data_IF_841419171513
#
_entry.id   IF_841419171513
#
_cell.length_a   1.000
_cell.length_b   1.000
_cell.length_c   1.000
_cell.angle_alpha   90.00
_cell.angle_beta   90.00
_cell.angle_gamma   90.00
#
_symmetry.space_group_name_H-M   'P 1'
#
loop_
_entity.id
_entity.type
_entity.pdbx_description
1 polymer ?
#
# COMPACT_ATOMS: atom_id res chain seq x y z
N UNK A 1 -22.47 31.04 45.94
CA UNK A 1 -21.79 29.63 45.82
C UNK A 1 -21.95 29.05 44.29
N UNK A 2 -21.27 29.02 43.48
CA UNK A 2 -22.54 28.26 42.79
C UNK A 2 -21.30 27.08 42.16
N UNK A 3 -22.39 25.90 42.44
CA UNK A 3 -21.84 24.45 42.16
C UNK A 3 -21.16 24.24 41.17
N UNK A 4 -20.02 24.18 40.34
CA UNK A 4 -19.40 23.59 38.82
C UNK A 4 -19.65 22.33 39.06
N UNK A 5 -20.55 21.75 38.06
CA UNK A 5 -21.11 19.84 37.88
C UNK A 5 -19.51 19.66 36.74
N UNK A 6 -18.71 19.23 37.12
CA UNK A 6 -17.61 18.93 36.15
C UNK A 6 -18.90 17.37 35.54
N UNK A 7 -19.04 17.14 34.66
CA UNK A 7 -19.23 15.99 33.87
C UNK A 7 -18.30 15.56 33.07
N UNK A 8 -17.93 14.51 33.81
CA UNK A 8 -16.99 13.50 33.56
C UNK A 8 -17.57 12.94 32.14
N UNK A 9 -16.78 13.43 30.81
CA UNK A 9 -17.53 12.54 29.56
C UNK A 9 -16.01 11.81 29.69
N UNK A 10 -16.94 10.15 29.55
CA UNK A 10 -16.07 9.31 29.47
C UNK A 10 -15.92 8.86 28.11
N UNK A 11 -14.99 9.46 27.42
CA UNK A 11 -14.84 8.88 25.72
C UNK A 11 -15.39 7.34 25.79
N UNK A 12 -15.86 7.17 25.16
CA UNK A 12 -16.12 5.48 24.71
C UNK A 12 -14.62 4.73 24.33
N UNK A 13 -13.45 4.71 25.00
CA UNK A 13 -12.22 3.49 24.42
C UNK A 13 -12.93 2.65 23.50
N UNK A 14 -13.06 3.05 21.92
CA UNK A 14 -13.64 2.18 21.29
C UNK A 14 -12.09 1.31 21.12
N UNK A 15 -12.18 0.02 21.78
CA UNK A 15 -10.60 -0.69 21.65
C UNK A 15 -10.94 -1.23 20.16
N UNK A 16 -9.74 -0.61 19.04
CA UNK A 16 -9.55 -1.23 18.19
C UNK A 16 -8.97 -2.33 18.22
N UNK A 17 -9.70 -3.70 17.74
CA UNK A 17 -9.05 -4.17 17.46
C UNK A 17 -8.02 -4.25 15.98
N UNK A 18 -7.02 -3.98 16.45
CA UNK A 18 -5.63 -3.78 15.04
C UNK A 18 -5.60 -4.84 14.67
N UNK A 19 -5.91 -5.66 13.96
CA UNK A 19 -5.78 -6.66 13.48
C UNK A 19 -4.30 -6.80 13.24
N UNK A 20 -3.16 -7.37 14.23
CA UNK A 20 -2.08 -7.44 14.06
C UNK A 20 -1.41 -8.06 12.65
N UNK A 21 -0.37 -7.09 12.15
CA UNK A 21 0.10 -7.39 10.76
C UNK A 21 1.20 -8.82 10.88
N UNK A 22 1.54 -9.31 12.15
CA UNK A 22 2.34 -10.30 12.56
C UNK A 22 1.34 -11.83 12.75
N UNK A 23 0.40 -11.59 12.99
CA UNK A 23 -0.79 -12.90 12.97
C UNK A 23 -0.76 -13.04 11.70
N UNK A 24 -1.23 -14.57 12.07
CA UNK A 24 -1.89 -15.60 10.68
C UNK A 24 -3.17 -14.96 10.67
N UNK A 25 -3.46 -14.73 9.01
CA UNK A 25 -4.67 -14.94 9.00
C UNK A 25 -5.26 -15.77 8.23
N UNK A 26 -6.33 -16.64 8.19
CA UNK A 26 -6.88 -17.32 7.22
C UNK A 26 -7.87 -17.08 6.49
N UNK A 27 -8.13 -17.02 5.28
CA UNK A 27 -9.17 -17.23 4.17
C UNK A 27 -9.44 -17.71 3.04
N UNK A 28 -10.70 -17.83 2.02
CA UNK A 28 -10.61 -18.03 1.27
C UNK A 28 -10.06 -17.14 -0.14
N UNK A 29 -9.38 -17.08 -0.78
CA UNK A 29 -8.71 -16.53 -1.59
C UNK A 29 -9.12 -16.66 -3.03
N UNK A 30 -9.83 -15.91 -3.62
CA UNK A 30 -10.48 -16.12 -4.66
C UNK A 30 -9.64 -15.70 -6.15
N UNK A 31 -9.36 -16.17 -7.33
CA UNK A 31 -8.91 -15.78 -8.38
C UNK A 31 -9.79 -14.49 -8.64
N UNK A 32 -9.00 -13.83 -9.55
CA UNK A 32 -9.42 -12.25 -10.16
C UNK A 32 -9.57 -13.03 -11.61
N UNK A 33 -10.71 -12.55 -11.92
CA UNK A 33 -11.15 -13.55 -13.29
C UNK A 33 -10.40 -12.54 -14.54
N UNK A 34 -10.12 -11.60 -14.38
CA UNK A 34 -9.49 -10.26 -15.21
C UNK A 34 -8.42 -9.64 -14.86
N UNK A 35 -7.33 -10.63 -14.69
CA UNK A 35 -5.80 -9.98 -14.11
C UNK A 35 -5.16 -9.05 -14.19
N UNK A 36 -6.19 -8.41 -15.76
CA UNK A 36 -5.57 -6.60 -15.89
C UNK A 36 -6.00 -5.88 -15.02
N UNK A 37 -7.28 -6.05 -14.76
CA UNK A 37 -8.15 -5.25 -13.47
C UNK A 37 -7.63 -4.67 -12.46
N UNK A 38 -6.87 -5.44 -12.28
CA UNK A 38 -6.04 -5.47 -11.08
C UNK A 38 -5.06 -4.59 -10.69
N UNK A 39 -4.31 -4.50 -12.38
CA UNK A 39 -3.45 -3.48 -12.78
C UNK A 39 -3.75 -2.33 -13.08
N UNK A 40 -5.10 -1.58 -13.27
CA UNK A 40 -5.81 -0.33 -13.12
C UNK A 40 -6.85 -0.37 -11.81
N UNK A 41 -6.72 -1.03 -10.94
CA UNK A 41 -7.33 -1.16 -9.44
C UNK A 41 -7.40 -0.05 -8.84
N UNK A 42 -8.18 0.27 -8.12
CA UNK A 42 -8.38 1.38 -7.01
C UNK A 42 -6.85 2.38 -6.29
N UNK A 43 -6.26 1.22 -6.22
CA UNK A 43 -4.67 2.04 -5.96
C UNK A 43 -4.13 2.73 -7.18
N UNK A 44 -4.64 2.79 -8.37
CA UNK A 44 -4.17 3.36 -8.77
C UNK A 44 -2.70 3.49 -9.87
N UNK A 45 -2.14 2.24 -9.75
CA UNK A 45 -0.96 1.61 -10.15
C UNK A 45 -0.50 1.67 -11.55
N UNK A 46 -2.07 1.32 -12.07
CA UNK A 46 -2.59 1.26 -13.97
C UNK A 46 -0.91 0.35 -14.21
N UNK A 47 -0.74 0.75 -15.52
CA UNK A 47 0.51 0.11 -15.94
C UNK A 47 2.07 -0.33 -15.31
N UNK A 48 2.18 0.32 -14.28
CA UNK A 48 3.07 0.26 -13.17
C UNK A 48 2.96 -0.68 -12.86
N UNK A 49 1.34 -1.75 -12.20
CA UNK A 49 1.13 -2.92 -11.49
C UNK A 49 2.27 -4.20 -11.70
N UNK A 50 1.75 -4.31 -12.93
CA UNK A 50 2.75 -6.10 -13.62
C UNK A 50 4.31 -6.24 -13.15
N UNK A 51 4.49 -4.66 -13.18
CA UNK A 51 6.48 -4.61 -12.56
C UNK A 51 6.38 -5.06 -10.72
N UNK A 52 5.25 -4.79 -9.81
CA UNK A 52 5.70 -5.61 -8.78
C UNK A 52 5.79 -6.96 -8.54
N UNK A 53 6.30 -7.28 -7.98
CA UNK A 53 6.35 -8.76 -7.28
C UNK A 53 6.32 -10.05 -8.33
N UNK A 54 6.14 -9.34 -9.61
CA UNK A 54 6.29 -10.22 -10.81
C UNK A 54 4.85 -10.86 -11.30
N UNK A 55 3.89 -9.35 -11.27
CA UNK A 55 2.71 -9.57 -11.32
C UNK A 55 1.82 -10.46 -10.01
N UNK A 56 2.02 -10.30 -9.23
CA UNK A 56 1.60 -11.67 -7.95
C UNK A 56 0.88 -9.88 -6.96
N UNK A 57 -0.23 -9.18 -8.03
CA UNK A 57 -1.14 -8.78 -7.50
C UNK A 57 -2.35 -8.96 -6.42
N UNK A 58 -3.14 -8.26 -5.68
CA UNK A 58 -3.97 -8.69 -4.89
C UNK A 58 -5.28 -7.26 -4.82
N UNK A 59 -6.33 -7.72 -4.50
CA UNK A 59 -7.83 -6.98 -4.20
C UNK A 59 -7.63 -7.40 -2.88
N UNK A 60 -7.21 -6.02 -1.60
CA UNK A 60 -8.17 -6.75 -0.17
C UNK A 60 -8.84 -6.13 -0.03
N UNK A 61 -9.57 -6.45 0.95
CA UNK A 61 -10.94 -6.28 1.79
C UNK A 61 -10.76 -4.38 2.39
N UNK A 62 -11.76 -3.70 2.52
CA UNK A 62 -11.83 -2.36 2.95
C UNK A 62 -10.74 -2.13 4.50
N UNK A 63 -10.66 -3.08 5.52
CA UNK A 63 -9.84 -2.57 6.18
C UNK A 63 -8.34 -3.38 6.43
N UNK A 64 -8.04 -4.11 4.73
CA UNK A 64 -6.98 -3.91 4.58
C UNK A 64 -6.25 -3.08 3.32
N UNK A 65 -7.06 -2.17 2.74
CA UNK A 65 -6.83 -1.50 1.94
C UNK A 65 -7.06 0.16 2.29
N UNK A 66 -7.93 0.18 3.71
CA UNK A 66 -7.53 1.62 4.72
C UNK A 66 -7.49 2.88 3.78
N UNK A 67 -9.14 3.19 3.20
CA UNK A 67 -9.07 4.08 2.48
C UNK A 67 -7.92 4.30 1.05
N UNK A 68 -7.20 3.51 0.62
CA UNK A 68 -5.82 3.39 0.08
C UNK A 68 -4.77 3.63 0.67
N UNK A 69 -4.86 3.87 2.28
CA UNK A 69 -3.81 3.76 2.68
C UNK A 69 -2.60 2.46 2.93
N UNK A 70 -3.30 1.72 2.90
CA UNK A 70 -3.15 0.19 2.42
C UNK A 70 -2.53 -0.24 1.03
N UNK A 71 -2.75 0.62 0.27
CA UNK A 71 -1.86 0.86 -1.04
C UNK A 71 -0.40 0.33 -1.41
N UNK A 72 -0.05 -0.53 -2.05
CA UNK A 72 1.02 -1.02 -1.97
C UNK A 72 1.89 -2.28 -1.06
N UNK A 73 1.17 -2.12 0.36
CA UNK A 73 0.95 -3.15 1.19
C UNK A 73 1.49 -4.53 0.86
N UNK A 74 2.56 -5.31 1.51
CA UNK A 74 3.02 -6.58 0.93
C UNK A 74 2.56 -7.63 1.93
N UNK A 75 2.28 -8.99 1.22
CA UNK A 75 1.43 -9.85 2.32
C UNK A 75 2.36 -11.27 1.79
N UNK A 76 2.87 -12.15 2.79
CA UNK A 76 3.28 -13.37 2.28
C UNK A 76 1.92 -14.12 2.12
N UNK A 77 1.64 -15.09 1.44
CA UNK A 77 0.13 -15.86 1.13
C UNK A 77 0.83 -17.34 0.90
N UNK A 78 0.38 -17.76 1.47
CA UNK A 78 0.34 -19.64 1.02
C UNK A 78 -1.04 -20.29 1.07
N UNK A 79 -1.43 -21.00 0.29
CA UNK A 79 -1.81 -22.39 -0.13
C UNK A 79 -2.01 -23.29 0.78
N UNK A 80 -3.05 -23.87 1.74
CA UNK A 80 -3.38 -24.63 2.51
C UNK A 80 -3.53 -26.06 1.64
N UNK A 81 -3.79 -26.38 0.63
CA UNK A 81 -3.71 -27.60 0.34
C UNK A 81 -2.34 -28.62 0.22
N UNK A 82 -1.57 -29.08 0.80
CA UNK A 82 -0.34 -29.28 0.51
C UNK A 82 0.19 -30.38 -0.12
N UNK A 83 -1.02 -30.74 -1.37
CA UNK A 83 -0.98 -31.87 -2.25
C UNK A 83 -0.30 -30.85 -3.66
N UNK A 84 -1.14 -29.61 -3.49
CA UNK A 84 -1.26 -28.65 -4.32
C UNK A 84 0.10 -27.38 -4.50
N UNK A 85 0.18 -26.92 -3.33
CA UNK A 85 0.78 -25.91 -2.52
C UNK A 85 1.92 -25.89 -1.79
N UNK A 86 3.02 -25.29 -2.58
CA UNK A 86 4.22 -25.00 -1.41
C UNK A 86 4.03 -24.61 -0.20
N UNK A 87 5.04 -25.30 0.56
CA UNK A 87 5.00 -24.90 2.29
C UNK A 87 5.57 -23.30 1.81
N UNK A 88 6.24 -22.68 1.09
CA UNK A 88 6.52 -21.20 0.79
C UNK A 88 5.38 -20.25 0.71
N UNK A 89 4.44 -20.45 -0.25
CA UNK A 89 3.67 -19.34 -0.91
C UNK A 89 4.62 -18.64 -1.47
N UNK A 90 3.62 -17.43 -1.80
CA UNK A 90 4.28 -16.05 -2.28
C UNK A 90 3.99 -15.03 -1.99
N UNK A 91 4.85 -13.69 -2.29
CA UNK A 91 4.59 -12.47 -1.98
C UNK A 91 3.55 -12.08 -2.63
N UNK A 92 2.57 -10.78 -2.36
CA UNK A 92 1.59 -10.52 -3.02
C UNK A 92 1.72 -8.94 -2.56
N UNK A 93 1.33 -7.83 -3.80
CA UNK A 93 0.65 -6.64 -3.45
C UNK A 93 -0.45 -6.06 -3.23
N UNK A 94 -0.80 -4.94 -2.68
CA UNK A 94 -2.52 -5.03 -2.65
C UNK A 94 -2.01 -3.43 -3.91
N UNK A 95 -3.15 -3.62 -4.90
CA UNK A 95 -2.96 -2.77 -5.72
C UNK A 95 -4.72 -2.42 -6.00
N UNK A 96 -5.68 -2.69 -5.79
CA UNK A 96 -6.96 -2.56 -5.77
C UNK A 96 -7.67 -3.22 -4.49
N UNK A 97 -9.41 -2.50 -4.08
CA UNK A 97 -9.89 -2.82 -3.34
C UNK A 97 -10.81 -3.98 -3.72
N UNK A 98 -11.17 -4.86 -2.80
CA UNK A 98 -12.21 -5.92 -3.11
C UNK A 98 -13.10 -5.42 -2.10
N UNK A 99 -14.14 -4.82 -2.57
CA UNK A 99 -16.01 -4.54 -2.46
C UNK A 99 -16.36 -6.03 -1.21
N UNK A 100 -16.13 -7.33 -1.68
CA UNK A 100 -16.83 -7.97 -0.98
C UNK A 100 -15.36 -8.59 0.23
N UNK A 101 -16.57 -8.77 1.13
CA UNK A 101 -16.39 -9.06 2.51
C UNK A 101 -16.36 -10.55 2.70
N UNK A 102 -16.70 -11.31 1.93
CA UNK A 102 -16.79 -12.83 2.41
C UNK A 102 -15.44 -13.76 2.61
N UNK A 103 -14.73 -12.81 1.28
CA UNK A 103 -12.93 -12.95 1.07
C UNK A 103 -11.98 -11.75 1.28
N UNK A 104 -11.04 -11.83 2.24
CA UNK A 104 -9.80 -10.84 2.97
C UNK A 104 -9.28 -10.73 1.28
N UNK A 105 -9.02 -11.32 0.43
CA UNK A 105 -7.83 -11.47 -0.86
C UNK A 105 -8.67 -11.90 -1.64
N UNK A 106 -8.46 -11.53 -2.89
CA UNK A 106 -8.55 -11.98 -4.33
C UNK A 106 -7.70 -11.45 -5.28
N UNK A 107 -6.94 -12.66 -6.15
CA UNK A 107 -5.51 -12.69 -6.48
C UNK A 107 -5.40 -13.19 -7.85
N UNK A 108 -4.55 -12.09 -7.94
CA UNK A 108 -3.95 -12.17 -9.73
C UNK A 108 -4.02 -14.23 -10.00
N UNK A 109 -3.88 -14.28 -11.19
CA UNK A 109 -3.74 -15.96 -11.83
C UNK A 109 -2.14 -16.37 -11.93
N UNK A 110 -1.32 -15.09 -11.41
CA UNK A 110 -0.25 -15.11 -11.60
C UNK A 110 0.50 -15.62 -9.77
N UNK A 111 -0.35 -15.16 -8.70
CA UNK A 111 0.14 -14.97 -7.49
C UNK A 111 -0.35 -15.94 -6.84
N UNK A 112 -1.75 -16.29 -7.64
CA UNK A 112 -2.10 -17.77 -7.15
C UNK A 112 -1.51 -18.98 -7.91
N UNK A 113 -0.76 -19.02 -8.82
CA UNK A 113 0.03 -20.30 -9.46
C UNK A 113 1.29 -20.20 -8.57
N UNK A 114 1.87 -19.03 -8.60
CA UNK A 114 2.89 -19.01 -7.35
C UNK A 114 2.82 -20.05 -5.88
N UNK A 115 1.65 -19.80 -6.10
CA UNK A 115 1.58 -20.59 -4.47
C UNK A 115 2.04 -22.15 -4.90
N UNK A 116 1.17 -22.45 -5.80
CA UNK A 116 1.35 -24.11 -6.20
C UNK A 116 2.95 -25.14 -5.90
N UNK A 117 3.00 -26.22 -5.79
CA UNK A 117 4.08 -26.66 -6.27
C UNK A 117 4.51 -26.79 -7.73
N UNK A 118 5.91 -27.64 -7.93
CA UNK A 118 6.25 -27.28 -9.79
C UNK A 118 5.24 -28.61 -10.05
N UNK A 119 4.28 -27.52 -10.97
CA UNK A 119 3.75 -28.96 -12.19
C UNK A 119 2.71 -29.08 -11.63
N UNK A 120 1.72 -28.06 -10.66
CA UNK A 120 0.28 -28.15 -9.87
C UNK A 120 0.29 -26.67 -10.33
N UNK A 121 0.64 -25.82 -10.82
CA UNK A 121 0.18 -24.49 -11.13
C UNK A 121 -1.32 -24.32 -11.96
N UNK A 122 -1.14 -25.11 -12.67
CA UNK A 122 -2.45 -25.14 -13.79
C UNK A 122 -3.52 -25.44 -12.82
N UNK A 123 -3.36 -26.52 -12.29
CA UNK A 123 -4.46 -27.09 -11.46
C UNK A 123 -4.92 -26.48 -10.11
N UNK A 124 -4.38 -25.97 -9.60
CA UNK A 124 -4.18 -25.01 -8.76
C UNK A 124 -5.46 -23.71 -9.15
N UNK A 125 -4.76 -23.10 -10.63
CA UNK A 125 -5.93 -21.98 -11.29
C UNK A 125 -7.19 -22.69 -11.70
N UNK A 126 -7.22 -23.73 -12.02
CA UNK A 126 -8.32 -23.88 -12.44
C UNK A 126 -9.44 -24.13 -11.19
N UNK A 127 -8.95 -24.42 -10.26
CA UNK A 127 -9.66 -24.26 -8.73
C UNK A 127 -10.62 -23.10 -8.45
N UNK A 128 -9.97 -21.79 -9.16
CA UNK A 128 -10.06 -20.61 -9.11
C UNK A 128 -10.31 -20.00 -7.76
N UNK A 129 -10.17 -20.68 -6.98
CA UNK A 129 -10.08 -20.20 -5.25
C UNK A 129 -9.38 -21.41 -4.41
N UNK A 130 -8.73 -20.74 -3.61
CA UNK A 130 -7.82 -21.66 -2.69
C UNK A 130 -8.15 -21.08 -1.21
N UNK A 131 -8.11 -21.60 -0.48
CA UNK A 131 -7.56 -21.64 1.06
C UNK A 131 -6.24 -21.12 1.71
N UNK A 132 -6.15 -19.92 2.20
CA UNK A 132 -4.79 -19.30 2.27
C UNK A 132 -4.92 -19.05 3.69
N UNK A 133 -3.68 -19.46 3.98
CA UNK A 133 -2.95 -18.74 4.90
C UNK A 133 -2.51 -17.22 4.61
N UNK A 134 -2.27 -16.21 5.12
CA UNK A 134 -1.56 -15.10 4.59
C UNK A 134 -1.10 -13.70 6.17
N UNK A 135 -0.09 -13.38 6.09
CA UNK A 135 0.91 -12.32 7.23
C UNK A 135 1.06 -10.95 6.46
N UNK A 136 0.85 -10.06 6.93
CA UNK A 136 1.90 -9.05 6.30
C UNK A 136 3.02 -8.94 6.73
N UNK A 137 4.11 -8.21 5.56
CA UNK A 137 5.67 -8.20 5.31
C UNK A 137 6.14 -7.13 4.68
N UNK A 138 7.13 -7.00 5.25
CA UNK A 138 8.26 -5.97 4.69
C UNK A 138 8.06 -6.05 2.86
N UNK A 139 7.68 -4.67 2.20
CA UNK A 139 7.72 -4.95 1.10
C UNK A 139 9.58 -4.72 0.69
N UNK A 140 9.87 -5.53 0.37
CA UNK A 140 11.68 -5.17 -0.12
C UNK A 140 11.72 -5.31 -1.87
N UNK A 141 12.11 -4.22 -2.13
CA UNK A 141 12.11 -3.78 -3.81
C UNK A 141 13.92 -3.99 -3.85
N UNK A 142 14.51 -4.66 -3.48
CA UNK A 142 15.77 -5.20 -4.00
C UNK A 142 16.52 -3.68 -4.31
N UNK A 143 16.55 -2.96 -3.27
CA UNK A 143 17.49 -1.70 -3.48
C UNK A 143 17.24 -0.56 -4.10
N UNK A 144 16.06 -0.37 -4.82
CA UNK A 144 14.66 0.73 -5.24
C UNK A 144 14.87 1.62 -4.18
N UNK A 145 14.86 2.59 -5.03
CA UNK A 145 14.42 3.98 -4.25
C UNK A 145 12.84 3.99 -3.92
N UNK A 146 11.96 4.90 -3.10
CA UNK A 146 10.81 5.00 -2.98
C UNK A 146 11.01 6.00 -4.29
N UNK A 147 9.90 6.03 -5.62
CA UNK A 147 9.75 6.83 -6.54
C UNK A 147 8.37 7.70 -6.42
N UNK A 148 8.58 8.68 -7.79
CA UNK A 148 7.22 8.85 -7.73
C UNK A 148 6.98 9.45 -9.30
N UNK A 149 5.57 9.40 -9.56
CA UNK A 149 5.42 9.13 -11.04
C UNK A 149 4.20 10.77 -11.13
N UNK A 150 4.58 11.23 -11.86
CA UNK A 150 4.04 12.52 -12.31
C UNK A 150 2.22 12.15 -12.84
N UNK A 151 1.16 11.92 -12.46
CA UNK A 151 -0.36 11.72 -13.21
C UNK A 151 -0.61 12.41 -14.41
N UNK A 152 -1.00 11.92 -15.54
CA UNK A 152 -2.18 11.78 -16.65
C UNK A 152 -2.52 13.50 -16.39
N UNK A 153 -3.63 13.14 -15.22
CA UNK A 153 -4.09 14.28 -14.71
C UNK A 153 -3.81 15.47 -14.65
N UNK A 154 -2.24 15.65 -13.96
CA UNK A 154 -1.77 16.79 -13.93
C UNK A 154 -1.42 17.85 -14.64
N UNK A 155 -1.66 19.24 -14.33
CA UNK A 155 -1.85 20.31 -14.90
C UNK A 155 -0.78 21.66 -14.71
N UNK A 156 0.40 21.58 -15.28
CA UNK A 156 1.24 22.67 -14.97
C UNK A 156 0.86 24.30 -14.97
N UNK A 157 0.87 25.25 -14.38
CA UNK A 157 1.56 25.21 -12.97
C UNK A 157 0.04 24.98 -12.15
N UNK A 158 -0.88 24.42 -12.12
CA UNK A 158 -1.97 24.85 -11.66
C UNK A 158 -2.20 23.93 -10.23
N UNK A 159 -2.06 22.58 -11.04
CA UNK A 159 -2.16 21.40 -10.51
C UNK A 159 -1.18 20.07 -10.71
N UNK A 160 -1.03 19.42 -9.29
CA UNK A 160 0.01 18.34 -9.08
C UNK A 160 -0.78 17.44 -8.95
N UNK A 161 -0.96 16.05 -9.75
CA UNK A 161 -1.24 14.74 -8.95
C UNK A 161 0.13 14.16 -9.42
N UNK A 162 0.54 12.58 -8.09
CA UNK A 162 1.73 12.59 -8.19
C UNK A 162 0.99 10.60 -7.49
N UNK A 163 2.11 9.94 -8.13
CA UNK A 163 1.43 8.34 -7.27
C UNK A 163 3.27 7.96 -6.50
N UNK A 164 3.15 7.63 -5.42
CA UNK A 164 4.37 6.86 -5.00
C UNK A 164 4.38 4.86 -5.11
N UNK A 165 5.40 4.50 -5.52
CA UNK A 165 5.71 3.98 -6.46
C UNK A 165 7.45 3.09 -5.16
N UNK A 166 7.17 1.79 -5.29
CA UNK A 166 8.55 1.41 -4.44
C UNK A 166 8.10 1.46 -3.13
N UNK A 167 7.47 2.18 -2.36
CA UNK A 167 7.39 2.43 -0.87
C UNK A 167 7.60 0.71 -0.34
N UNK A 168 8.54 1.29 0.53
CA UNK A 168 9.17 -0.09 1.17
C UNK A 168 8.66 -0.46 2.48
N UNK A 169 9.10 -1.63 3.26
CA UNK A 169 9.03 -1.58 4.48
C UNK A 169 7.57 -2.03 4.97
N UNK A 170 7.21 -2.67 6.63
CA UNK A 170 6.06 -2.45 6.59
C UNK A 170 5.55 -0.94 6.73
N UNK A 171 5.21 -0.43 5.97
CA UNK A 171 4.77 1.32 6.55
C UNK A 171 3.82 1.60 6.04
N UNK A 172 3.07 3.31 6.27
CA UNK A 172 1.92 3.68 5.12
C UNK A 172 2.29 4.93 5.09
N UNK A 173 1.79 5.19 3.91
CA UNK A 173 2.42 7.12 3.60
C UNK A 173 1.05 7.37 4.60
N UNK A 174 0.89 8.37 5.65
CA UNK A 174 -0.37 9.05 5.97
C UNK A 174 -0.47 10.43 5.60
N UNK A 175 0.60 11.16 5.17
CA UNK A 175 0.41 12.42 5.34
C UNK A 175 1.97 12.54 4.08
N UNK A 176 1.59 13.71 3.45
CA UNK A 176 2.71 14.40 2.20
C UNK A 176 2.44 15.43 2.20
N UNK A 177 3.70 16.49 1.98
CA UNK A 177 4.17 17.68 2.11
C UNK A 177 4.87 18.20 0.47
N UNK A 178 5.14 19.29 0.11
CA UNK A 178 5.82 19.56 -0.95
C UNK A 178 6.09 21.05 -0.79
N UNK A 179 7.29 21.31 -0.91
CA UNK A 179 8.01 22.63 -0.54
C UNK A 179 8.47 22.97 -2.36
N UNK A 180 9.30 23.94 -2.94
CA UNK A 180 10.34 24.51 -3.35
C UNK A 180 11.33 23.73 -3.13
N UNK A 181 12.33 23.48 -3.72
CA UNK A 181 13.80 23.34 -3.07
C UNK A 181 14.80 24.26 -2.65
N UNK A 182 14.98 23.96 -1.51
CA UNK A 182 15.41 25.01 -0.36
C UNK A 182 14.47 26.30 -0.03
N UNK A 183 13.39 26.47 0.16
CA UNK A 183 12.20 26.58 0.64
C UNK A 183 11.63 26.19 1.75
N UNK A 184 11.51 26.87 3.19
CA UNK A 184 10.62 26.06 4.10
C UNK A 184 8.55 25.99 4.02
N UNK A 185 8.29 26.48 2.47
CA UNK A 185 6.92 27.14 2.70
C UNK A 185 5.99 25.62 2.12
N UNK A 186 5.86 24.63 3.30
CA UNK A 186 5.39 23.29 2.87
C UNK A 186 4.24 23.23 2.98
N UNK A 187 3.56 23.15 1.62
CA UNK A 187 2.05 22.88 1.80
C UNK A 187 2.05 21.55 1.50
N UNK A 188 0.75 21.20 2.08
CA UNK A 188 -0.08 19.63 2.18
C UNK A 188 -0.30 19.61 0.63
N UNK A 189 -0.34 17.77 0.19
CA UNK A 189 -1.05 17.18 -0.68
C UNK A 189 -1.90 16.42 0.48
N UNK A 190 -3.65 16.10 -0.73
CA UNK A 190 -4.33 15.58 -0.20
C UNK A 190 -4.25 13.93 -1.02
N UNK A 191 -4.77 13.27 -0.32
CA UNK A 191 -4.91 11.73 -1.03
C UNK A 191 -6.15 12.03 -1.89
N UNK A 192 -6.09 11.70 -3.09
CA UNK A 192 -7.26 11.75 -4.28
C UNK A 192 -7.76 10.73 -3.86
N UNK A 193 -7.42 9.28 -4.33
CA UNK A 193 -7.77 8.06 -4.10
C UNK A 193 -6.38 7.14 -4.46
N UNK A 194 -6.63 5.61 -3.69
CA UNK A 194 -5.39 5.06 -3.42
C UNK A 194 -3.57 5.15 -3.16
N UNK A 195 -2.90 5.04 -4.19
CA UNK A 195 -1.83 6.00 -3.85
C UNK A 195 -1.18 7.01 -4.56
N UNK A 196 -2.59 8.14 -4.74
CA UNK A 196 -2.40 8.90 -5.99
C UNK A 196 -2.30 9.98 -4.88
N UNK A 197 -1.75 11.10 -4.69
CA UNK A 197 -1.66 12.68 -3.82
C UNK A 197 -1.72 13.66 -4.97
N UNK A 198 -2.59 14.37 -4.66
CA UNK A 198 -2.75 15.82 -5.23
C UNK A 198 -2.53 16.88 -4.35
N UNK A 199 -2.23 18.16 -4.98
CA UNK A 199 -2.42 19.82 -4.62
C UNK A 199 -2.91 20.71 -5.95
N UNK A 200 -3.40 21.50 -5.63
CA UNK A 200 -3.76 22.66 -6.33
C UNK A 200 -2.36 23.91 -5.74
N UNK A 201 -1.89 23.91 -5.21
CA UNK A 201 -0.83 25.03 -4.98
C UNK A 201 0.42 24.23 -5.21
N UNK A 202 0.56 24.29 -6.39
CA UNK A 202 1.93 23.45 -6.97
C UNK A 202 3.06 24.86 -6.44
N UNK A 203 4.05 24.62 -5.63
CA UNK A 203 5.08 25.54 -5.41
C UNK A 203 6.04 26.10 -7.07
N UNK A 204 6.31 26.94 -7.25
CA UNK A 204 7.24 27.14 -7.98
C UNK A 204 8.72 26.54 -8.39
N UNK A 205 9.24 26.30 -9.73
CA UNK A 205 10.57 25.69 -9.46
C UNK A 205 10.49 24.24 -9.14
N UNK A 206 11.82 23.90 -9.12
CA UNK A 206 12.16 22.00 -8.51
C UNK A 206 11.51 21.54 -7.15
N UNK A 207 11.23 20.78 -7.14
CA UNK A 207 9.93 19.97 -5.88
C UNK A 207 10.75 19.20 -4.98
N UNK A 208 10.60 19.62 -3.71
CA UNK A 208 10.93 18.42 -2.65
C UNK A 208 9.86 18.04 -1.50
N UNK A 209 10.14 16.90 -1.00
CA UNK A 209 8.93 16.11 -0.47
C UNK A 209 9.35 15.60 1.19
N UNK A 210 8.24 16.36 2.15
CA UNK A 210 8.00 15.39 2.86
C UNK A 210 7.25 14.40 3.06
N UNK A 211 7.26 13.41 3.86
CA UNK A 211 6.21 12.43 4.14
C UNK A 211 6.08 12.15 5.60
N UNK A 212 4.80 11.52 6.15
CA UNK A 212 5.19 10.53 7.45
C UNK A 212 4.60 9.45 7.05
N UNK A 213 5.26 8.38 7.41
CA UNK A 213 5.03 7.07 7.34
C UNK A 213 4.81 6.55 8.70
N UNK A 214 4.13 5.87 8.47
CA UNK A 214 3.72 4.98 10.38
C UNK A 214 4.12 3.60 10.10
N UNK A 215 4.77 2.74 11.10
CA UNK A 215 4.83 1.40 11.08
C UNK A 215 4.58 1.02 12.47
N UNK A 216 3.28 -0.10 12.63
CA UNK A 216 2.92 -0.71 13.72
C UNK A 216 2.48 1.37 14.55
N UNK A 217 3.24 1.23 15.81
CA UNK A 217 3.07 2.00 16.29
C UNK A 217 3.90 3.62 15.93
N UNK A 218 5.08 2.93 15.24
CA UNK A 218 6.04 4.05 15.22
C UNK A 218 5.52 4.86 14.17
N UNK A 219 5.97 6.25 14.05
CA UNK A 219 5.90 7.35 12.93
C UNK A 219 6.97 7.70 12.94
N UNK A 220 7.40 7.75 11.45
CA UNK A 220 8.91 8.30 10.92
C UNK A 220 8.65 9.67 9.41
N UNK A 221 9.55 10.98 10.00
CA UNK A 221 8.76 11.46 9.20
C UNK A 221 10.25 10.93 8.08
N UNK A 222 10.33 11.30 6.83
CA UNK A 222 11.11 10.57 5.52
C UNK A 222 10.99 12.23 4.71
N UNK A 223 12.10 12.19 4.51
CA UNK A 223 12.20 14.10 3.52
C UNK A 223 13.28 13.44 2.24
N UNK A 224 12.18 13.73 1.29
CA UNK A 224 13.27 13.48 -0.11
C UNK A 224 13.28 15.07 -1.07
N UNK A 225 14.44 15.18 -0.47
CA UNK A 225 15.05 16.53 -0.90
C UNK A 225 15.02 17.18 -2.20
N UNK A 226 15.25 16.70 -3.07
CA UNK A 226 14.78 17.09 -4.89
C UNK A 226 14.40 15.92 -5.52
N UNK A 227 13.61 15.71 -5.37
CA UNK A 227 12.22 14.40 -6.76
C UNK A 227 12.16 14.96 -8.13
N UNK A 228 11.27 16.09 -8.18
CA UNK A 228 10.77 16.89 -9.21
C UNK A 228 11.58 18.06 -9.61
N UNK A 229 12.41 17.98 -10.75
CA UNK A 229 12.88 19.07 -11.18
C UNK A 229 11.37 20.24 -11.90
N UNK A 230 12.21 21.41 -12.04
CA UNK A 230 11.00 22.51 -12.28
C UNK A 230 10.27 21.93 -13.38
N UNK A 231 10.80 21.41 -14.11
CA UNK A 231 10.40 21.55 -15.70
C UNK A 231 10.26 19.67 -15.81
N UNK A 232 9.73 19.21 -14.70
CA UNK A 232 8.50 17.57 -14.75
C UNK A 232 7.61 17.50 -15.50
N UNK A 233 7.71 16.23 -16.09
CA UNK A 233 6.62 15.98 -17.23
C UNK A 233 5.89 14.72 -17.02
N UNK A 234 4.49 14.82 -17.66
CA UNK A 234 3.59 14.18 -17.50
C UNK A 234 4.05 12.52 -17.37
N UNK A 235 3.49 11.63 -17.03
CA UNK A 235 3.92 9.98 -17.06
C UNK A 235 5.14 9.84 -16.83
N UNK A 236 6.30 10.37 -16.06
CA UNK A 236 7.49 10.22 -16.02
C UNK A 236 7.71 9.80 -14.37
N UNK A 237 8.85 9.10 -14.11
CA UNK A 237 8.89 8.76 -12.35
C UNK A 237 10.19 8.96 -12.27
N UNK A 238 10.24 9.76 -11.00
CA UNK A 238 11.43 10.45 -10.74
C UNK A 238 12.09 9.27 -9.39
N UNK A 239 13.07 9.20 -9.16
CA UNK A 239 13.12 8.37 -8.03
C UNK A 239 14.14 9.43 -6.63
N UNK A 240 13.43 9.16 -5.75
CA UNK A 240 13.55 10.23 -4.51
C UNK A 240 14.73 9.92 -3.89
N UNK A 241 15.79 9.28 -3.96
CA UNK A 241 16.99 8.84 -3.15
C UNK A 241 16.47 8.45 -1.94
N UNK A 242 15.64 8.04 -1.70
CA UNK A 242 15.51 7.77 -0.37
C UNK A 242 15.05 5.99 -0.47
N UNK A 243 15.65 5.17 0.41
CA UNK A 243 15.25 4.36 1.02
C UNK A 243 14.31 4.14 2.07
N UNK A 244 12.87 3.04 2.17
CA UNK A 244 12.04 2.79 3.50
C UNK A 244 12.19 1.20 3.74
N UNK A 245 12.49 1.32 4.71
CA UNK A 245 12.61 -0.14 5.19
C UNK A 245 12.13 -0.68 6.53
N UNK A 246 11.49 0.81 7.01
CA UNK A 246 10.93 0.27 8.70
C UNK A 246 9.74 -0.61 8.88
N UNK A 247 10.07 -1.34 9.89
CA UNK A 247 9.12 -2.81 10.09
C UNK A 247 8.29 -2.79 11.21
N UNK A 248 6.88 -3.26 11.22
CA UNK A 248 6.21 -2.94 12.22
C UNK A 248 6.31 -2.96 13.61
N UNK A 249 6.27 -2.34 14.25
CA UNK A 249 6.79 -2.46 15.88
C UNK A 249 4.95 -2.62 16.11
N UNK A 250 4.85 -3.45 16.89
CA UNK A 250 3.59 -4.04 17.52
C UNK A 250 3.32 -4.36 18.95
N UNK A 251 2.60 -3.50 19.79
CA UNK A 251 2.04 -4.26 20.69
C UNK A 251 0.99 -5.10 21.10
N UNK A 252 0.88 -5.97 20.12
CA UNK A 252 -0.04 -6.77 19.86
C UNK A 252 0.26 -8.29 21.01
N UNK A 253 -0.88 -8.56 21.61
CA UNK A 253 -1.12 -10.06 22.31
C UNK A 253 -0.33 -11.34 21.39
N UNK A 254 -0.27 -12.39 22.21
CA UNK A 254 -0.20 -13.73 21.12
C UNK A 254 -1.37 -13.83 20.23
N UNK A 255 -1.23 -14.39 19.03
CA UNK A 255 -1.60 -14.72 18.15
C UNK A 255 -2.37 -16.25 18.35
N UNK A 256 -3.87 -16.22 18.96
CA UNK A 256 -4.44 -16.74 19.23
C UNK A 256 -4.71 -18.34 17.91
#
# INVERSE_FOLDING_TARGET
MAIFLYFLFTLPVIASTNACDRCLHQTKALLFSNASALSYGACGYGSSAPSFYNGHLAAAVPNIYKFGSGCGACFQVRCMDAKLCSKVGTQVIVTDLNSNTQTDLVLSSRALMAMANKGMEQKLLKLGAANVEYKRVPCDYKGKNLALRVEESSRKPHYLAIKFLFQGGQTEIVSVDVAQVGLSNWGFLSRKSGAIWETSRVPAGALQFRLAVTSGYDRKAIWAKSVLPADWNVGVVYDSGVQIDDVAEEGCGRCD
#
